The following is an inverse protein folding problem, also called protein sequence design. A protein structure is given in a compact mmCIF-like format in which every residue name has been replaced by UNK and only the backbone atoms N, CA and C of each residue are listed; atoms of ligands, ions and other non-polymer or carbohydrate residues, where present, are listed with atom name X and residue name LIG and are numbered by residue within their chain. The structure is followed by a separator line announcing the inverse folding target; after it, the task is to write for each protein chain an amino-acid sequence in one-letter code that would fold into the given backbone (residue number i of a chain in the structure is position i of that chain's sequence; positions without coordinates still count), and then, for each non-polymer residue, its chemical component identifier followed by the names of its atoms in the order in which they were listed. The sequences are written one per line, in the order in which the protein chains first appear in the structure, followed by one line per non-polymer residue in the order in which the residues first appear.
data_IF_614708688221
#
_entry.id   IF_614708688221
#
_cell.length_a   1.000
_cell.length_b   1.000
_cell.length_c   1.000
_cell.angle_alpha   90.00
_cell.angle_beta   90.00
_cell.angle_gamma   90.00
#
_symmetry.space_group_name_H-M   'P 1'
#
loop_
_entity.id
_entity.type
_entity.pdbx_description
1 polymer ?
#
# COMPACT_ATOMS: atom_id res chain seq x y z
N UNK A 1 -23.21 -7.79 -2.08
CA UNK A 1 -22.47 -6.72 -2.48
C UNK A 1 -22.16 -6.23 -1.00
N UNK A 2 -21.11 -6.27 -0.61
CA UNK A 2 -20.88 -5.19 0.76
C UNK A 2 -21.53 -3.63 -0.09
N UNK A 3 -22.17 -3.37 1.15
CA UNK A 3 -22.99 -1.61 0.85
C UNK A 3 -21.39 -0.95 1.18
N UNK A 4 -21.27 0.23 0.30
CA UNK A 4 -20.02 1.26 0.47
C UNK A 4 -20.08 2.38 1.50
N UNK A 5 -20.47 1.95 2.91
CA UNK A 5 -20.27 2.64 3.76
C UNK A 5 -19.08 2.81 3.99
N UNK A 6 -18.93 3.88 5.39
CA UNK A 6 -17.58 4.14 5.74
C UNK A 6 -17.31 2.56 6.66
N UNK A 7 -18.40 2.65 7.38
CA UNK A 7 -18.11 1.09 8.06
C UNK A 7 -18.26 -0.39 7.61
N UNK A 8 -18.85 -0.31 6.39
CA UNK A 8 -18.26 -1.90 5.46
C UNK A 8 -17.09 -1.92 5.23
N UNK A 9 -16.52 -0.41 4.87
CA UNK A 9 -14.97 -0.76 4.08
C UNK A 9 -14.09 -0.71 5.08
N UNK A 10 -14.33 0.41 6.99
CA UNK A 10 -13.85 -0.10 7.55
C UNK A 10 -13.55 -1.69 7.65
N UNK A 11 -14.77 -2.38 8.26
CA UNK A 11 -14.84 -4.32 8.27
C UNK A 11 -13.61 -4.59 7.40
N UNK A 12 -13.74 -4.21 6.82
CA UNK A 12 -12.84 -4.69 5.26
C UNK A 12 -11.03 -4.28 5.83
N UNK A 13 -10.99 -3.35 6.32
CA UNK A 13 -9.30 -2.40 6.59
C UNK A 13 -9.42 -2.82 7.83
N UNK A 14 -9.82 -3.40 9.20
CA UNK A 14 -9.27 -3.90 10.04
C UNK A 14 -8.29 -4.95 10.11
N UNK A 15 -8.59 -5.91 9.50
CA UNK A 15 -7.38 -6.50 9.31
C UNK A 15 -6.23 -6.90 9.22
N UNK A 16 -6.00 -5.43 8.66
CA UNK A 16 -4.89 -4.54 7.74
C UNK A 16 -4.36 -3.55 8.58
N UNK A 17 -5.17 -3.30 9.80
CA UNK A 17 -4.53 -1.96 10.50
C UNK A 17 -5.11 -0.89 10.33
N UNK A 18 -5.77 -0.51 8.82
CA UNK A 18 -6.23 0.64 8.61
C UNK A 18 -7.71 1.48 8.88
N UNK A 19 -7.92 2.27 9.11
CA UNK A 19 -9.08 2.68 9.45
C UNK A 19 -9.22 4.10 8.61
N UNK A 20 -10.62 4.04 7.71
CA UNK A 20 -11.02 5.46 7.25
C UNK A 20 -11.95 6.18 8.48
N UNK A 21 -11.48 7.77 8.93
CA UNK A 21 -11.92 8.24 10.33
C UNK A 21 -12.92 9.60 9.17
N UNK A 22 -13.70 9.72 10.34
CA UNK A 22 -14.89 10.57 10.19
C UNK A 22 -14.67 12.20 9.66
N UNK A 23 -14.08 12.52 9.01
CA UNK A 23 -13.45 13.72 8.82
C UNK A 23 -13.18 14.19 7.73
N UNK A 24 -12.72 15.41 7.05
CA UNK A 24 -12.12 16.26 5.69
C UNK A 24 -11.07 16.79 6.55
N UNK A 25 -10.04 16.44 5.44
CA UNK A 25 -8.86 17.24 5.44
C UNK A 25 -8.22 18.41 5.00
N UNK A 26 -8.03 19.61 5.12
CA UNK A 26 -7.76 20.87 4.55
C UNK A 26 -5.82 21.44 5.15
N UNK A 27 -5.27 22.26 4.26
CA UNK A 27 -4.14 22.13 4.74
C UNK A 27 -4.33 23.51 3.99
N UNK A 28 -4.36 24.87 4.88
CA UNK A 28 -4.69 26.52 4.29
C UNK A 28 -3.06 27.00 3.87
N UNK A 29 -2.13 26.49 3.40
CA UNK A 29 -0.70 26.74 2.99
C UNK A 29 -0.49 25.91 1.76
N UNK A 30 -0.63 24.97 1.90
CA UNK A 30 -0.67 23.68 0.71
C UNK A 30 -1.78 23.17 -0.14
N UNK A 31 -2.65 24.31 -0.80
CA UNK A 31 -3.99 23.69 -1.31
C UNK A 31 -4.20 24.48 -2.98
N UNK A 32 -4.91 24.40 -3.40
CA UNK A 32 -5.50 24.44 -4.70
C UNK A 32 -6.68 25.33 -4.81
N UNK A 33 -7.02 26.31 -4.29
CA UNK A 33 -8.13 26.95 -4.59
C UNK A 33 -9.21 26.39 -3.62
N UNK A 34 -9.64 25.71 -3.11
CA UNK A 34 -10.74 25.04 -2.48
C UNK A 34 -10.11 24.39 -0.81
N UNK A 35 -10.26 24.75 0.39
CA UNK A 35 -9.83 24.14 1.29
C UNK A 35 -10.27 22.43 1.61
N UNK A 36 -10.52 21.93 0.51
CA UNK A 36 -10.82 20.64 0.11
C UNK A 36 -10.15 20.33 -1.22
N UNK A 37 -8.85 20.66 -1.22
CA UNK A 37 -8.22 20.24 -2.11
C UNK A 37 -6.29 20.56 -1.53
N UNK A 38 -6.18 20.04 -0.62
CA UNK A 38 -4.99 19.98 -0.07
C UNK A 38 -3.48 19.12 -0.74
N UNK A 39 -2.18 20.09 -0.50
CA UNK A 39 -1.31 19.04 -1.29
C UNK A 39 -0.19 18.94 -0.59
N UNK A 40 -0.43 17.43 -0.37
CA UNK A 40 0.91 16.72 0.25
C UNK A 40 1.83 16.42 -0.03
N UNK A 41 3.07 16.99 0.63
CA UNK A 41 4.47 16.75 0.27
C UNK A 41 5.23 15.83 1.47
N UNK A 42 4.63 15.89 2.75
CA UNK A 42 5.00 15.03 3.62
C UNK A 42 5.27 13.40 3.15
N UNK A 43 6.20 12.96 1.85
CA UNK A 43 5.75 11.94 1.70
C UNK A 43 7.28 10.73 2.43
N UNK A 44 6.98 9.49 2.72
CA UNK A 44 7.55 8.28 3.20
C UNK A 44 8.66 7.90 2.42
N UNK A 45 9.62 7.61 2.63
CA UNK A 45 10.47 6.71 1.81
C UNK A 45 9.81 5.29 1.07
N UNK A 46 9.23 5.40 -0.03
CA UNK A 46 8.55 3.88 -0.60
C UNK A 46 8.36 4.07 -2.14
N UNK A 47 8.68 2.85 -2.92
CA UNK A 47 8.16 2.63 -4.51
C UNK A 47 7.59 3.72 -4.56
N UNK A 48 6.18 3.57 -4.05
CA UNK A 48 5.16 4.10 -4.53
C UNK A 48 5.44 6.33 -4.69
N UNK A 49 6.31 6.64 -3.84
CA UNK A 49 6.83 7.75 -3.75
C UNK A 49 8.05 8.33 -4.66
N UNK A 50 8.30 7.38 -5.64
CA UNK A 50 9.71 7.44 -6.01
C UNK A 50 9.66 8.42 -7.08
N UNK A 51 10.17 9.39 -7.57
CA UNK A 51 10.07 10.92 -8.07
C UNK A 51 8.74 11.72 -8.17
N UNK A 52 8.14 11.54 -6.88
CA UNK A 52 7.34 12.49 -6.40
C UNK A 52 7.87 13.56 -5.16
N UNK A 53 7.38 15.03 -5.78
CA UNK A 53 7.49 15.73 -4.91
C UNK A 53 6.07 16.00 -4.23
N UNK A 54 5.15 16.19 -4.53
CA UNK A 54 3.77 16.42 -3.92
C UNK A 54 2.49 15.58 -4.89
N UNK A 55 1.44 14.82 -3.83
CA UNK A 55 0.34 14.90 -4.73
C UNK A 55 -0.93 15.90 -3.89
N UNK A 56 -1.60 16.05 -4.98
CA UNK A 56 -2.76 16.69 -4.68
C UNK A 56 -4.11 16.09 -4.39
N UNK A 57 -4.71 16.17 -3.30
CA UNK A 57 -6.16 15.52 -3.19
C UNK A 57 -7.66 16.36 -3.43
N UNK A 58 -8.88 15.68 -3.46
CA UNK A 58 -9.71 16.13 -3.09
C UNK A 58 -10.66 15.66 -2.62
N UNK A 59 -11.22 16.51 -1.56
CA UNK A 59 -12.33 16.18 -0.66
C UNK A 59 -11.76 14.83 0.44
N UNK A 60 -10.14 14.78 0.45
CA UNK A 60 -10.17 13.41 1.60
C UNK A 60 -10.29 13.38 2.95
N UNK A 61 -10.54 12.15 3.23
CA UNK A 61 -10.71 11.89 4.96
C UNK A 61 -9.25 11.60 5.16
N UNK A 62 -8.85 11.37 6.57
CA UNK A 62 -7.84 10.81 6.90
C UNK A 62 -7.87 9.27 7.34
N UNK A 63 -6.83 8.42 7.61
CA UNK A 63 -6.83 7.20 8.01
C UNK A 63 -5.90 7.27 9.25
N UNK A 64 -7.20 6.68 10.56
CA UNK A 64 -5.96 6.22 11.52
C UNK A 64 -5.15 4.54 11.28
N UNK A 65 -3.82 4.51 11.55
CA UNK A 65 -3.07 3.72 11.33
C UNK A 65 -2.95 2.33 12.78
N UNK A 66 -2.94 1.57 12.58
CA UNK A 66 -2.75 0.25 13.71
C UNK A 66 -1.86 -1.11 12.80
N UNK A 67 -1.24 -1.49 13.99
CA UNK A 67 -0.15 -2.52 13.87
C UNK A 67 0.80 -2.13 12.96
N UNK A 68 1.06 -3.10 11.95
CA UNK A 68 1.80 -3.25 10.55
C UNK A 68 1.70 -2.51 9.60
N UNK A 69 0.69 -1.66 9.27
CA UNK A 69 0.67 -0.46 7.91
C UNK A 69 1.77 0.63 7.93
N UNK A 70 1.74 0.82 6.89
CA UNK A 70 3.01 2.04 6.30
C UNK A 70 2.35 2.82 5.63
N UNK A 71 2.44 4.38 6.23
CA UNK A 71 2.15 4.94 6.50
C UNK A 71 2.99 6.09 5.36
N UNK A 72 2.42 6.36 3.74
CA UNK A 72 2.92 6.64 2.46
C UNK A 72 2.74 8.55 2.77
N UNK A 73 1.83 8.95 2.79
CA UNK A 73 1.44 10.53 3.38
C UNK A 73 0.79 10.79 4.34
N UNK A 74 1.09 12.06 4.79
CA UNK A 74 0.92 12.38 5.49
C UNK A 74 0.52 13.92 6.01
N UNK A 75 -0.15 14.89 6.75
CA UNK A 75 0.20 16.22 6.69
C UNK A 75 1.33 16.97 7.05
N UNK A 76 1.46 17.94 6.77
CA UNK A 76 2.91 18.86 7.13
C UNK A 76 2.22 19.69 8.78
N UNK A 77 2.75 20.54 9.29
CA UNK A 77 2.74 21.05 10.65
C UNK A 77 1.41 21.97 10.55
N UNK A 78 1.03 22.81 9.57
CA UNK A 78 -0.51 22.98 9.86
C UNK A 78 -1.72 22.83 9.00
N UNK A 79 -1.17 21.08 8.24
CA UNK A 79 -2.56 20.31 8.05
C UNK A 79 -3.68 20.16 9.10
N UNK A 80 -4.71 20.16 9.01
CA UNK A 80 -5.41 19.75 10.10
C UNK A 80 -7.09 19.07 9.43
N UNK A 81 -7.63 17.87 9.96
CA UNK A 81 -8.51 17.27 9.69
C UNK A 81 -10.09 17.64 10.63
N UNK A 82 -11.20 17.94 9.93
CA UNK A 82 -12.37 18.50 11.30
C UNK A 82 -13.11 17.45 10.26
N UNK A 83 -14.02 16.97 11.38
CA UNK A 83 -15.25 16.53 11.80
C UNK A 83 -15.47 15.65 12.66
N UNK A 84 -16.27 14.77 12.99
CA UNK A 84 -16.55 13.99 13.99
C UNK A 84 -15.06 13.24 14.81
N UNK A 85 -14.00 13.17 14.44
CA UNK A 85 -12.73 12.81 14.57
C UNK A 85 -11.37 13.72 14.28
N UNK A 86 -11.52 15.03 14.74
CA UNK A 86 -10.55 15.80 14.60
C UNK A 86 -9.02 15.44 14.86
N UNK A 87 -8.35 15.56 13.92
CA UNK A 87 -6.91 15.57 13.88
C UNK A 87 -5.86 17.00 13.48
N UNK A 88 -4.32 17.44 13.65
CA UNK A 88 -3.90 17.99 13.19
C UNK A 88 -2.23 17.69 13.21
N UNK A 89 -1.59 18.61 12.21
CA UNK A 89 -0.47 18.33 11.71
C UNK A 89 0.09 16.91 11.09
N UNK A 90 1.30 16.54 11.24
CA UNK A 90 1.61 15.10 10.46
C UNK A 90 0.59 13.97 11.29
N UNK A 91 -0.32 13.98 12.39
CA UNK A 91 -1.06 13.04 12.54
C UNK A 91 -1.85 12.51 11.15
N UNK A 92 -2.18 13.29 10.39
CA UNK A 92 -3.22 13.44 9.87
C UNK A 92 -2.62 12.72 8.84
N UNK A 93 -3.03 11.56 8.55
CA UNK A 93 -2.52 10.72 7.73
C UNK A 93 -3.57 10.46 6.29
N UNK A 94 -2.95 10.64 5.13
CA UNK A 94 -3.77 10.16 3.62
C UNK A 94 -3.67 9.18 3.41
N UNK A 95 -2.32 8.59 2.90
CA UNK A 95 -2.09 7.17 2.28
C UNK A 95 -1.63 5.99 3.26
N UNK A 96 -1.90 5.19 3.13
CA UNK A 96 -0.99 4.14 3.73
C UNK A 96 -1.44 2.64 2.99
N UNK A 97 -0.47 1.79 3.45
CA UNK A 97 -0.61 0.66 2.82
C UNK A 97 -0.02 -0.40 3.52
N UNK A 98 -0.19 -2.02 3.50
CA UNK A 98 -0.36 -2.71 4.51
C UNK A 98 -0.38 -4.42 3.59
N UNK A 99 1.03 -4.97 4.27
CA UNK A 99 0.82 -6.44 3.47
C UNK A 99 0.54 -7.47 4.31
N UNK A 100 -0.23 -8.31 3.91
CA UNK A 100 -0.40 -9.36 4.10
C UNK A 100 -0.39 -10.76 3.99
N UNK A 101 0.58 -12.03 3.94
CA UNK A 101 1.29 -12.79 3.30
C UNK A 101 1.07 -12.48 1.93
N UNK A 102 0.68 -12.60 0.29
CA UNK A 102 1.43 -12.23 -0.53
C UNK A 102 0.03 -11.34 -1.04
N UNK A 103 -0.78 -10.82 0.09
CA UNK A 103 -1.63 -9.78 -0.87
C UNK A 103 -1.27 -8.27 -0.29
N UNK A 104 -1.44 -6.98 -1.00
CA UNK A 104 -1.16 -5.83 -0.77
C UNK A 104 -2.15 -5.03 -0.90
N UNK A 105 -2.87 -4.32 0.10
CA UNK A 105 -3.81 -3.24 0.52
C UNK A 105 -3.37 -1.59 0.34
N UNK A 106 -3.56 -0.57 -0.70
CA UNK A 106 -3.36 0.45 -0.39
C UNK A 106 -4.76 0.94 -0.09
N UNK A 107 -4.72 2.15 0.67
CA UNK A 107 -5.82 3.22 1.43
C UNK A 107 -5.33 4.77 1.19
N UNK A 108 -6.27 5.22 0.34
CA UNK A 108 -5.99 6.34 0.12
C UNK A 108 -7.42 7.56 0.49
N UNK A 109 -7.40 8.13 1.44
CA UNK A 109 -8.17 9.44 1.95
C UNK A 109 -9.33 9.70 0.60
N UNK A 110 -8.64 10.08 -0.62
CA UNK A 110 -9.43 10.30 -1.12
C UNK A 110 -10.06 9.92 -2.51
N UNK A 111 -11.46 9.44 -2.86
CA UNK A 111 -12.00 8.78 -4.00
C UNK A 111 -11.35 8.94 -5.63
N UNK A 112 -11.09 10.94 -5.53
CA UNK A 112 -11.07 11.83 -7.12
C UNK A 112 -10.01 11.86 -7.29
N UNK A 113 -8.38 11.50 -6.67
CA UNK A 113 -7.42 11.49 -7.28
C UNK A 113 -7.15 10.84 -8.95
N UNK A 114 -7.91 10.32 -8.80
CA UNK A 114 -7.32 9.27 -9.94
C UNK A 114 -8.50 9.70 -11.26
N UNK A 115 -9.66 10.57 -10.64
CA UNK A 115 -10.40 11.22 -11.68
C UNK A 115 -9.52 11.37 -13.38
N UNK A 116 -10.63 11.48 -14.19
CA UNK A 116 -10.23 12.13 -15.63
C UNK A 116 -9.90 13.34 -15.46
N UNK A 117 -10.70 14.05 -14.85
CA UNK A 117 -10.11 15.83 -14.44
C UNK A 117 -8.86 16.08 -13.96
N UNK A 118 -8.39 14.91 -13.09
CA UNK A 118 -7.42 15.28 -11.87
C UNK A 118 -6.27 14.70 -11.31
N UNK A 119 -6.18 13.35 -12.25
CA UNK A 119 -5.42 12.43 -12.75
C UNK A 119 -3.63 13.03 -13.22
N UNK A 120 -4.06 14.34 -14.40
CA UNK A 120 -3.28 14.84 -14.50
C UNK A 120 -2.54 16.45 -13.61
N UNK A 121 -3.37 16.28 -12.71
CA UNK A 121 -2.65 17.86 -11.47
C UNK A 121 -1.21 16.77 -10.74
N UNK A 122 -0.46 17.65 -10.90
CA UNK A 122 0.97 17.88 -10.18
C UNK A 122 1.42 16.00 -10.55
N UNK A 123 2.09 15.77 -9.45
CA UNK A 123 2.53 14.30 -9.55
C UNK A 123 1.50 13.06 -9.33
N UNK A 124 0.34 13.24 -9.49
CA UNK A 124 -0.94 12.58 -9.29
C UNK A 124 -0.74 11.50 -10.13
N UNK A 125 -0.49 11.44 -11.42
CA UNK A 125 -0.18 10.42 -12.24
C UNK A 125 1.13 9.56 -12.17
N UNK A 126 1.90 9.96 -11.62
CA UNK A 126 3.02 9.49 -11.57
C UNK A 126 3.33 8.54 -10.15
N UNK A 127 2.17 9.16 -9.15
CA UNK A 127 1.80 8.31 -8.00
C UNK A 127 1.35 7.07 -8.67
N UNK A 128 0.12 7.01 -9.31
CA UNK A 128 -0.91 6.24 -9.81
C UNK A 128 -0.11 5.12 -10.70
N UNK A 129 1.25 5.15 -11.26
CA UNK A 129 1.94 4.78 -11.68
C UNK A 129 2.28 3.69 -11.03
N UNK A 130 3.15 4.65 -9.67
CA UNK A 130 4.07 3.85 -9.09
C UNK A 130 3.59 3.45 -8.21
N UNK A 131 2.50 3.16 -7.71
CA UNK A 131 0.76 2.36 -6.40
C UNK A 131 0.54 0.91 -7.39
N UNK A 132 -0.11 1.88 -8.96
CA UNK A 132 -0.92 0.55 -9.11
C UNK A 132 0.91 -0.55 -9.99
N UNK A 133 1.93 -0.23 -10.04
CA UNK A 133 3.53 -1.24 -10.40
C UNK A 133 2.80 -1.63 -8.67
N UNK A 134 3.54 -1.25 -7.72
CA UNK A 134 3.73 -1.75 -6.07
C UNK A 134 2.76 -2.93 -6.09
N UNK A 135 1.17 -2.95 -6.16
CA UNK A 135 0.46 -3.10 -6.13
C UNK A 135 0.37 -4.64 -6.83
N UNK A 136 0.90 -4.26 -8.37
CA UNK A 136 0.67 -5.58 -9.27
C UNK A 136 1.77 -6.32 -9.20
N UNK A 137 3.42 -5.83 -8.23
CA UNK A 137 4.33 -7.06 -8.44
C UNK A 137 4.11 -7.89 -7.39
N UNK A 138 4.17 -9.01 -8.09
CA UNK A 138 3.94 -10.50 -7.87
C UNK A 138 5.35 -11.28 -7.50
N UNK A 139 6.40 -10.61 -7.35
CA UNK A 139 8.21 -10.89 -7.20
C UNK A 139 7.89 -11.89 -5.74
N UNK A 140 7.65 -11.16 -4.60
CA UNK A 140 7.34 -12.20 -3.25
C UNK A 140 6.70 -13.44 -3.80
N UNK A 141 5.93 -14.04 -4.71
CA UNK A 141 5.30 -15.53 -4.89
C UNK A 141 6.41 -16.23 -4.28
N UNK A 142 6.38 -16.91 -2.90
CA UNK A 142 7.30 -17.89 -2.77
C UNK A 142 7.44 -19.16 -4.10
N UNK A 143 8.78 -19.77 -4.33
CA UNK A 143 9.05 -20.72 -4.88
C UNK A 143 7.40 -21.58 -4.96
N UNK A 144 7.26 -22.09 -6.53
CA UNK A 144 6.43 -22.42 -6.95
C UNK A 144 6.03 -24.48 -6.23
N UNK A 145 5.25 -24.89 -5.37
CA UNK A 145 5.29 -26.20 -4.70
C UNK A 145 6.26 -27.21 -5.36
N UNK A 146 5.90 -27.23 -7.09
CA UNK A 146 6.83 -28.25 -7.70
C UNK A 146 8.15 -27.97 -7.51
N UNK A 147 8.83 -26.71 -7.30
CA UNK A 147 10.76 -26.77 -7.24
C UNK A 147 10.97 -27.82 -5.62
N UNK A 148 9.99 -27.94 -5.31
CA UNK A 148 10.34 -28.62 -3.49
C UNK A 148 10.07 -30.28 -3.93
N UNK A 149 9.40 -30.62 -4.92
CA UNK A 149 9.58 -31.84 -5.60
C UNK A 149 10.50 -32.76 -5.88
N UNK A 150 10.95 -31.20 -7.10
CA UNK A 150 11.92 -31.45 -8.09
C UNK A 150 13.44 -31.72 -7.40
N UNK A 151 13.35 -30.73 -6.35
CA UNK A 151 14.92 -31.28 -5.31
C UNK A 151 14.58 -32.43 -4.62
N UNK A 152 13.51 -33.16 -3.81
CA UNK A 152 13.30 -34.25 -3.69
C UNK A 152 13.70 -35.24 -4.74
N UNK A 153 13.05 -34.80 -6.04
CA UNK A 153 13.17 -35.96 -6.60
C UNK A 153 15.12 -36.63 -7.11
N UNK A 154 15.96 -34.86 -7.07
CA UNK A 154 17.27 -35.08 -7.25
C UNK A 154 17.66 -35.58 -6.02
N UNK A 155 17.43 -35.49 -5.06
CA UNK A 155 18.22 -36.00 -4.00
C UNK A 155 18.10 -37.58 -4.17
N UNK A 156 16.86 -38.16 -3.91
CA UNK A 156 16.62 -39.38 -4.34
C UNK A 156 17.23 -40.00 -5.36
N UNK A 157 17.45 -39.27 -6.96
CA UNK A 157 17.96 -40.08 -7.92
C UNK A 157 19.60 -39.71 -7.78
N UNK A 158 20.24 -39.34 -6.74
CA UNK A 158 21.79 -39.06 -6.47
C UNK A 158 22.00 -39.83 -5.30
N UNK A 159 20.49 -40.08 -4.30
CA UNK A 159 20.78 -41.20 -3.23
C UNK A 159 21.63 -42.41 -4.18
N UNK A 160 20.53 -42.81 -5.04
CA UNK A 160 20.82 -43.68 -6.04
C UNK A 160 21.57 -44.62 -7.08
N UNK A 161 22.32 -43.23 -7.34
CA UNK A 161 23.62 -42.99 -8.00
C UNK A 161 24.82 -43.34 -7.17
N UNK A 162 24.49 -43.14 -6.07
CA UNK A 162 25.62 -43.56 -4.60
C UNK A 162 25.78 -44.80 -4.14
N UNK A 163 24.26 -45.01 -4.27
CA UNK A 163 23.79 -46.98 -4.01
C UNK A 163 24.34 -48.04 -4.56
N UNK A 164 24.33 -47.50 -6.07
CA UNK A 164 24.58 -48.61 -7.26
C UNK A 164 26.14 -48.27 -7.49
N UNK A 165 27.04 -47.20 -6.97
CA UNK A 165 28.01 -47.18 -7.18
C UNK A 165 28.87 -48.08 -5.94
N UNK A 166 27.89 -47.99 -5.03
CA UNK A 166 28.78 -48.36 -4.02
C UNK A 166 28.48 -50.04 -3.61
N UNK A 167 27.08 -50.46 -4.10
CA UNK A 167 26.83 -51.77 -4.73
C UNK A 167 28.16 -52.77 -5.75
N UNK A 168 28.39 -51.66 -6.75
CA UNK A 168 29.04 -52.08 -7.93
C UNK A 168 30.91 -52.40 -7.40
N UNK A 169 31.23 -51.78 -6.46
CA UNK A 169 32.57 -51.60 -5.94
C UNK A 169 32.93 -53.03 -4.70
N UNK A 170 32.09 -53.60 -4.14
CA UNK A 170 31.68 -54.61 -3.78
C UNK A 170 31.71 -56.07 -4.63
N UNK A 171 31.92 -56.35 -5.64
CA UNK A 171 32.06 -57.54 -6.63
C UNK A 171 33.45 -57.26 -7.19
#
# INVERSE_FOLDING_TARGET
MIEPTRESINSLLESFGIRVMKNGTDDPTNRKGCSCTPIIHNLSKHPINEGINSIILYKPASLEIKDKAVVIARGDNDTFALGSEPLGGENVIIVAVSEKGNGKVAVIGSSFIFDNGKIGDMDNKQFAKNLFSWLGDTSKQSLPPWSLYLSIVVIVFIAYIIYLKKKNIKK
#
